data_IF_773163108128
#
_entry.id   IF_773163108128
#
_cell.length_a   1.000
_cell.length_b   1.000
_cell.length_c   1.000
_cell.angle_alpha   90.00
_cell.angle_beta   90.00
_cell.angle_gamma   90.00
#
_symmetry.space_group_name_H-M   'P 1'
#
loop_
_entity.id
_entity.type
_entity.pdbx_description
1 polymer ?
#
# COMPACT_ATOMS: atom_id res chain seq x y z
N UNK A 1 -2.67 -14.93 -2.39
CA UNK A 1 -2.46 -14.31 -1.63
C UNK A 1 -0.88 -14.50 -0.72
N UNK A 2 -1.53 -16.33 -0.19
CA UNK A 2 -0.32 -16.57 0.19
C UNK A 2 0.97 -16.86 -0.13
N UNK A 3 1.04 -16.98 -1.63
CA UNK A 3 2.05 -17.10 -2.26
C UNK A 3 3.18 -15.96 -2.30
N UNK A 4 2.46 -14.32 -2.35
CA UNK A 4 2.63 -12.84 -2.43
C UNK A 4 3.22 -12.90 -1.21
N UNK A 5 2.35 -13.11 -0.05
CA UNK A 5 3.10 -13.10 1.78
C UNK A 5 4.29 -13.67 1.47
N UNK A 6 4.69 -15.21 1.20
CA UNK A 6 5.35 -16.12 1.66
C UNK A 6 6.69 -15.27 0.96
N UNK A 7 6.72 -14.81 -0.50
CA UNK A 7 7.51 -13.99 -0.70
C UNK A 7 8.29 -12.45 -0.03
N UNK A 8 7.35 -12.14 0.54
CA UNK A 8 7.02 -10.91 1.08
C UNK A 8 8.37 -11.37 2.26
N UNK A 9 8.01 -11.89 3.32
CA UNK A 9 8.43 -12.78 4.19
C UNK A 9 10.14 -12.97 4.20
N UNK A 10 9.98 -13.36 2.97
CA UNK A 10 11.27 -14.17 2.42
C UNK A 10 12.34 -13.33 2.14
N UNK A 11 11.69 -11.91 1.79
CA UNK A 11 12.59 -10.61 1.78
C UNK A 11 12.95 -10.03 3.00
N UNK A 12 11.93 -9.73 3.94
CA UNK A 12 11.78 -9.39 5.34
C UNK A 12 13.31 -9.99 6.29
N UNK A 13 13.37 -11.21 5.66
CA UNK A 13 13.78 -12.06 6.76
C UNK A 13 15.47 -12.11 5.88
N UNK A 14 15.56 -12.01 4.81
CA UNK A 14 16.77 -11.91 3.76
C UNK A 14 17.51 -10.61 4.21
N UNK A 15 16.97 -9.06 4.69
CA UNK A 15 17.34 -7.91 4.70
C UNK A 15 17.67 -8.60 6.44
N UNK A 16 16.75 -8.84 7.34
CA UNK A 16 17.24 -9.10 8.66
C UNK A 16 18.61 -9.65 8.89
N UNK A 17 18.66 -10.44 7.92
CA UNK A 17 19.90 -11.65 8.24
C UNK A 17 21.08 -11.10 7.93
N UNK A 18 21.09 -9.99 6.86
CA UNK A 18 22.14 -9.39 5.98
C UNK A 18 22.67 -7.71 6.53
N UNK A 19 21.19 -7.56 7.23
CA UNK A 19 20.89 -5.93 8.03
C UNK A 19 20.66 -6.45 9.32
N UNK A 20 21.34 -6.91 10.24
CA UNK A 20 19.97 -6.92 11.39
C UNK A 20 19.93 -5.70 12.18
N UNK A 21 20.20 -4.91 11.99
CA UNK A 21 20.08 -3.62 12.59
C UNK A 21 19.32 -2.75 12.19
N UNK A 22 18.75 -2.54 10.44
CA UNK A 22 18.53 -2.12 10.00
C UNK A 22 16.39 -2.06 10.46
N UNK A 23 16.30 -0.85 10.30
CA UNK A 23 14.60 -0.90 10.46
C UNK A 23 13.66 -0.44 8.65
N UNK A 24 13.19 -1.38 8.72
CA UNK A 24 12.56 -2.26 7.50
C UNK A 24 10.84 -0.90 7.76
N UNK A 25 10.65 -0.15 6.86
CA UNK A 25 9.53 0.05 6.43
C UNK A 25 8.41 -0.51 5.88
N UNK A 26 7.53 -0.81 6.25
CA UNK A 26 6.65 -2.19 5.26
C UNK A 26 5.30 -0.92 4.58
N UNK A 27 5.21 -0.14 3.58
CA UNK A 27 4.30 0.63 2.86
C UNK A 27 3.06 -0.16 2.86
N UNK A 28 1.80 0.14 2.64
CA UNK A 28 0.77 -0.47 2.67
C UNK A 28 0.42 -0.10 0.65
N UNK A 29 -0.82 -1.33 0.05
CA UNK A 29 -0.47 -1.19 -1.00
C UNK A 29 -1.97 -0.12 -1.43
N UNK A 30 -2.02 1.08 -2.00
CA UNK A 30 -2.62 2.22 -2.93
C UNK A 30 -3.83 1.57 -2.67
N UNK A 31 -5.11 2.41 -2.70
CA UNK A 31 -6.38 2.52 -3.48
C UNK A 31 -6.21 2.09 -4.46
N UNK A 32 -7.84 2.29 -5.50
CA UNK A 32 -7.64 1.80 -6.59
C UNK A 32 -9.45 2.59 -6.73
N UNK A 33 -9.55 3.54 -7.78
CA UNK A 33 -11.19 4.05 -8.13
C UNK A 33 -11.72 2.52 -8.96
N UNK A 34 -13.02 2.05 -8.11
CA UNK A 34 -14.00 1.74 -8.61
C UNK A 34 -14.28 1.39 -9.75
N UNK A 35 -14.46 2.79 -9.89
CA UNK A 35 -16.01 3.39 -10.53
C UNK A 35 -15.41 3.09 -12.28
N UNK A 36 -17.11 2.93 -13.04
CA UNK A 36 -17.32 2.43 -14.37
C UNK A 36 -16.30 3.23 -15.76
N UNK A 37 -16.05 4.00 -15.58
CA UNK A 37 -15.34 4.83 -16.49
C UNK A 37 -13.58 4.24 -16.56
N UNK A 38 -13.31 3.35 -15.06
CA UNK A 38 -12.20 3.04 -14.91
C UNK A 38 -12.12 1.39 -15.26
N UNK A 39 -13.21 0.90 -15.44
CA UNK A 39 -12.96 -0.55 -15.36
C UNK A 39 -11.97 -1.32 -16.08
N UNK A 40 -11.84 -0.48 -17.21
CA UNK A 40 -10.91 -1.72 -17.98
C UNK A 40 -9.26 -1.81 -17.26
N UNK A 41 -8.49 -0.58 -16.26
CA UNK A 41 -7.67 -0.73 -16.03
C UNK A 41 -7.41 -1.24 -14.92
N UNK A 42 -8.42 -0.89 -14.11
CA UNK A 42 -8.79 -1.69 -12.81
C UNK A 42 -8.95 -3.11 -12.80
N UNK A 43 -9.88 -3.22 -13.72
CA UNK A 43 -10.62 -4.69 -14.06
C UNK A 43 -10.83 -5.70 -12.88
N UNK A 44 -10.22 -6.53 -12.21
CA UNK A 44 -10.87 -7.30 -10.91
C UNK A 44 -10.37 -6.53 -9.64
N UNK A 45 -9.19 -5.75 -9.76
CA UNK A 45 -9.05 -5.03 -8.40
C UNK A 45 -9.89 -5.01 -7.97
N UNK A 46 -10.64 -4.79 -6.23
CA UNK A 46 -10.92 -3.90 -5.24
C UNK A 46 -10.24 -3.53 -3.85
N UNK A 47 -11.00 -2.18 -3.69
CA UNK A 47 -10.13 -1.47 -2.19
C UNK A 47 -10.63 -2.64 -0.90
N UNK A 48 -11.58 -3.50 -1.15
CA UNK A 48 -12.06 -4.56 -0.31
C UNK A 48 -10.85 -5.66 -0.31
N UNK A 49 -10.37 -5.86 -1.31
CA UNK A 49 -9.10 -7.06 -1.51
C UNK A 49 -8.13 -6.14 -1.21
N UNK A 50 -7.38 -5.16 -1.59
CA UNK A 50 -6.92 -4.32 -1.28
C UNK A 50 -6.35 -4.32 0.46
N UNK A 51 -7.82 -4.05 0.90
CA UNK A 51 -7.93 -4.13 2.40
C UNK A 51 -7.51 -4.82 3.21
N UNK A 52 -7.79 -6.41 2.69
CA UNK A 52 -7.56 -7.61 3.29
C UNK A 52 -5.88 -7.50 3.16
N UNK A 53 -5.56 -7.70 1.84
CA UNK A 53 -3.81 -7.47 1.50
C UNK A 53 -2.91 -6.92 2.93
N UNK A 54 -3.26 -5.32 2.72
CA UNK A 54 -3.05 -4.85 3.90
C UNK A 54 -3.16 -5.10 4.97
N UNK A 55 -4.41 -5.79 5.81
CA UNK A 55 -4.63 -6.37 7.17
C UNK A 55 -3.34 -7.17 7.22
N UNK A 56 -3.05 -8.21 6.24
CA UNK A 56 -2.01 -9.08 6.15
C UNK A 56 -0.61 -8.75 6.30
N UNK A 57 -0.07 -7.54 5.80
CA UNK A 57 0.62 -7.20 5.58
C UNK A 57 0.82 -6.19 7.08
N UNK A 58 -0.11 -5.89 7.58
CA UNK A 58 0.38 -5.90 8.72
C UNK A 58 0.51 -6.45 10.12
N UNK A 59 -0.25 -7.62 9.29
CA UNK A 59 0.06 -9.22 10.57
C UNK A 59 1.47 -9.78 10.28
N UNK A 60 1.50 -9.16 9.49
CA UNK A 60 3.27 -10.09 8.74
C UNK A 60 4.34 -9.22 9.50
N UNK A 61 4.19 -7.39 9.03
CA UNK A 61 4.82 -7.12 9.98
C UNK A 61 4.89 -6.70 11.81
N UNK A 62 3.52 -6.90 11.94
CA UNK A 62 3.82 -7.45 13.40
C UNK A 62 4.71 -8.48 14.21
N UNK A 63 5.08 -9.22 13.27
CA UNK A 63 5.93 -10.83 13.62
C UNK A 63 7.22 -10.34 13.88
N UNK A 64 7.85 -9.20 13.34
CA UNK A 64 9.10 -8.72 13.17
C UNK A 64 9.07 -7.42 13.76
N UNK A 65 10.27 -7.55 15.09
CA UNK A 65 10.87 -6.14 15.78
C UNK A 65 10.75 -5.02 15.01
N UNK A 66 11.56 -5.50 13.70
CA UNK A 66 12.37 -4.10 13.13
C UNK A 66 11.80 -3.65 12.41
N UNK A 67 10.52 -4.29 11.61
CA UNK A 67 9.43 -3.55 10.84
C UNK A 67 8.69 -2.84 11.23
N UNK A 68 8.08 -1.95 10.45
CA UNK A 68 6.97 -1.08 11.11
C UNK A 68 6.38 -0.92 9.89
N UNK A 69 5.02 -1.03 10.34
CA UNK A 69 3.87 -0.98 9.30
C UNK A 69 3.08 0.25 9.10
N UNK A 70 3.20 1.20 7.76
CA UNK A 70 3.04 2.31 7.15
C UNK A 70 1.76 2.29 6.38
N UNK A 71 0.87 2.84 7.25
CA UNK A 71 -0.42 2.94 6.35
C UNK A 71 -0.60 4.33 5.75
N UNK A 72 -0.59 4.65 4.22
CA UNK A 72 -1.21 5.36 3.68
C UNK A 72 -2.17 5.59 2.44
N UNK A 73 -3.10 4.59 2.83
CA UNK A 73 -4.34 3.89 1.81
C UNK A 73 -5.43 5.12 2.58
N UNK A 74 -5.05 5.29 3.57
CA UNK A 74 -6.46 5.82 3.66
C UNK A 74 -6.64 7.78 3.61
N UNK A 75 -5.10 8.16 3.36
CA UNK A 75 -5.09 9.25 2.69
C UNK A 75 -5.32 9.54 1.34
N UNK A 76 -5.45 8.70 0.62
CA UNK A 76 -5.42 8.75 -0.49
C UNK A 76 -7.00 8.40 -1.20
N UNK A 77 -7.98 8.04 -0.32
CA UNK A 77 -9.27 7.74 -0.33
C UNK A 77 -10.38 8.72 0.08
N UNK A 78 -11.11 9.14 -1.59
CA UNK A 78 -12.48 10.20 -1.03
C UNK A 78 -13.50 9.93 0.50
N UNK A 79 -14.70 10.25 -0.25
CA UNK A 79 -15.36 9.89 1.06
C UNK A 79 -16.38 8.69 0.61
N UNK A 80 -16.47 8.45 -0.32
CA UNK A 80 -16.92 6.98 -0.76
C UNK A 80 -15.97 5.73 -0.58
N UNK A 81 -14.71 5.84 -0.15
CA UNK A 81 -13.85 4.85 0.02
C UNK A 81 -13.15 4.56 -1.51
N UNK A 82 -12.81 5.44 -2.69
CA UNK A 82 -12.06 5.12 -3.29
C UNK A 82 -10.97 5.98 -3.81
N UNK A 83 -9.93 5.33 -4.47
CA UNK A 83 -8.69 6.33 -4.88
C UNK A 83 -9.46 7.79 -5.57
N UNK A 84 -9.18 8.88 -4.57
CA UNK A 84 -9.84 9.92 -5.43
C UNK A 84 -9.17 10.57 -6.32
N UNK A 85 -10.68 10.92 -7.56
CA UNK A 85 -10.40 10.99 -8.48
C UNK A 85 -9.17 12.00 -9.16
N UNK A 86 -8.99 12.75 -8.31
CA UNK A 86 -7.72 14.06 -8.58
C UNK A 86 -6.44 13.58 -8.86
N UNK A 87 -6.99 11.70 -7.80
CA UNK A 87 -5.17 11.56 -7.41
C UNK A 87 -4.53 10.33 -8.69
N UNK A 88 -5.83 10.14 -9.79
CA UNK A 88 -5.68 9.59 -10.90
C UNK A 88 -6.20 9.52 -12.27
N UNK A 89 -5.52 9.07 -13.06
CA UNK A 89 -6.28 9.41 -14.17
C UNK A 89 -7.00 7.92 -14.81
N UNK A 90 -6.39 7.09 -14.72
CA UNK A 90 -6.82 5.80 -14.99
C UNK A 90 -7.68 4.65 -13.77
N UNK A 91 -7.61 5.30 -12.93
CA UNK A 91 -8.00 4.56 -11.28
C UNK A 91 -7.07 3.67 -10.63
N UNK A 92 -5.86 3.19 -11.38
CA UNK A 92 -5.21 2.42 -11.15
C UNK A 92 -3.58 3.39 -10.89
N UNK A 93 -3.43 3.92 -11.34
CA UNK A 93 -1.73 4.85 -11.18
C UNK A 93 -1.94 6.01 -10.78
N UNK A 94 -1.07 6.50 -10.39
CA UNK A 94 -1.49 7.90 -9.50
C UNK A 94 -1.09 8.82 -10.65
N UNK A 95 -1.69 9.78 -10.32
CA UNK A 95 -1.25 11.41 -11.16
C UNK A 95 -0.15 12.19 -10.77
N UNK A 96 -0.30 13.34 -11.19
CA UNK A 96 0.96 14.14 -10.48
C UNK A 96 0.26 14.52 -9.06
N UNK A 97 -1.10 15.07 -8.99
CA UNK A 97 -1.74 15.25 -7.55
C UNK A 97 -1.39 13.84 -6.86
N UNK A 98 -1.77 12.63 -7.24
CA UNK A 98 -1.46 11.44 -6.25
C UNK A 98 -0.22 11.62 -5.76
N UNK A 99 1.08 11.66 -6.75
CA UNK A 99 2.19 11.27 -6.27
C UNK A 99 2.28 12.86 -5.62
N UNK A 100 1.79 13.67 -5.13
CA UNK A 100 1.83 14.52 -4.09
C UNK A 100 1.38 14.48 -2.98
N UNK A 101 0.57 14.03 -3.11
CA UNK A 101 -0.26 13.60 -1.81
C UNK A 101 0.23 12.39 -1.02
N UNK A 102 1.01 11.74 -1.72
CA UNK A 102 1.55 9.97 -1.35
C UNK A 102 2.83 10.70 -0.75
N UNK A 103 3.28 11.34 -1.49
CA UNK A 103 4.78 12.21 -0.74
C UNK A 103 4.43 13.02 0.52
N UNK A 104 3.51 13.69 0.98
CA UNK A 104 3.13 14.37 1.54
C UNK A 104 3.33 13.77 3.23
N UNK A 105 1.77 12.39 2.80
CA UNK A 105 1.94 11.64 3.49
C UNK A 105 3.07 11.00 4.06
N UNK A 106 4.06 10.34 2.96
CA UNK A 106 4.93 9.94 3.59
C UNK A 106 6.23 10.55 4.31
N UNK A 107 6.09 11.83 4.14
CA UNK A 107 7.11 12.57 4.54
C UNK A 107 6.72 12.69 6.32
N UNK A 108 5.21 12.95 6.59
CA UNK A 108 4.81 12.67 8.04
C UNK A 108 5.05 11.52 8.75
N UNK A 109 5.09 10.35 7.88
CA UNK A 109 5.15 8.71 8.60
C UNK A 109 6.73 8.17 8.67
N UNK A 110 7.31 8.67 7.52
CA UNK A 110 8.67 8.06 7.77
C UNK A 110 9.66 9.13 8.21
N UNK A 111 9.35 10.07 8.35
CA UNK A 111 10.45 11.25 8.51
C UNK A 111 9.38 12.03 10.08
#
# INVERSE_FOLDING_TARGET
>A
MSQALGNLESVIQSISRDYPLSQIKLVSILPVHQGEEYKQTVYIRTNEKIEAWNQAYQELASAYMQVEYVSVFEELLDQEGQLKSDYTTDGLHLSVSGYQALSETLKTRLF
#
